data_IF_181625111327
#
_entry.id   IF_181625111327
#
_cell.length_a   1.000
_cell.length_b   1.000
_cell.length_c   1.000
_cell.angle_alpha   90.00
_cell.angle_beta   90.00
_cell.angle_gamma   90.00
#
_symmetry.space_group_name_H-M   'P 1'
#
loop_
_entity.id
_entity.type
_entity.pdbx_description
1 polymer ?
#
# COMPACT_ATOMS: atom_id res chain seq x y z
N UNK A 1 7.54 22.86 -9.48
CA UNK A 1 8.10 22.63 -8.22
C UNK A 1 9.22 23.02 -8.64
N UNK A 2 9.76 24.33 -7.27
CA UNK A 2 11.15 23.94 -6.71
C UNK A 2 12.21 23.09 -6.48
N UNK A 3 13.52 23.80 -6.71
CA UNK A 3 14.63 22.62 -6.42
C UNK A 3 14.58 22.42 -4.71
N UNK A 4 14.51 22.98 -4.09
CA UNK A 4 13.74 23.06 -2.96
C UNK A 4 12.91 22.61 -1.67
N UNK A 5 11.30 22.66 -2.60
CA UNK A 5 9.97 21.64 -2.52
C UNK A 5 10.67 19.79 -3.34
N UNK A 6 11.01 19.84 -4.03
CA UNK A 6 11.47 18.36 -4.40
C UNK A 6 12.76 18.00 -3.58
N UNK A 7 13.52 18.69 -2.95
CA UNK A 7 14.60 18.22 -1.68
C UNK A 7 13.62 18.47 -0.58
N UNK A 8 12.68 18.61 0.16
CA UNK A 8 12.10 18.35 0.85
C UNK A 8 11.10 17.58 0.91
N UNK A 9 10.45 17.17 -0.10
CA UNK A 9 9.62 15.66 -0.39
C UNK A 9 10.61 14.64 -0.74
N UNK A 10 12.12 14.93 -1.01
CA UNK A 10 12.57 13.27 -0.75
C UNK A 10 13.07 13.18 0.58
N UNK A 11 13.33 14.14 1.31
CA UNK A 11 13.63 14.21 2.88
C UNK A 11 12.18 13.14 3.48
N UNK A 12 11.09 13.61 3.05
CA UNK A 12 10.28 13.12 3.25
C UNK A 12 9.64 11.38 2.81
N UNK A 13 10.19 11.39 1.64
CA UNK A 13 10.12 9.59 1.62
C UNK A 13 11.25 9.08 1.57
N UNK A 14 12.48 9.48 1.64
CA UNK A 14 13.35 8.62 2.93
C UNK A 14 13.07 8.30 4.47
N UNK A 15 12.79 9.31 5.16
CA UNK A 15 11.98 9.31 6.71
C UNK A 15 10.92 7.94 6.45
N UNK A 16 10.02 8.26 5.32
CA UNK A 16 9.09 7.27 5.46
C UNK A 16 9.37 5.79 5.13
N UNK A 17 10.38 5.31 4.13
CA UNK A 17 11.42 4.70 4.13
C UNK A 17 11.42 3.83 5.30
N UNK A 18 12.34 4.61 5.92
CA UNK A 18 13.02 4.09 7.27
C UNK A 18 11.92 3.70 8.26
N UNK A 19 11.01 4.92 8.33
CA UNK A 19 10.23 4.28 9.30
C UNK A 19 9.16 3.17 8.85
N UNK A 20 8.88 2.20 7.51
CA UNK A 20 8.31 1.43 7.29
C UNK A 20 9.16 0.05 7.48
N UNK A 21 10.92 0.10 6.93
CA UNK A 21 11.83 -0.86 7.59
C UNK A 21 11.61 -0.53 9.21
N UNK A 22 11.50 0.11 9.84
CA UNK A 22 11.17 -0.15 11.40
C UNK A 22 10.14 -0.81 11.95
N UNK A 23 9.62 -0.57 10.78
CA UNK A 23 7.99 -1.48 11.20
C UNK A 23 8.16 -3.04 10.69
N UNK A 24 8.97 -3.48 9.88
CA UNK A 24 9.65 -4.42 9.38
C UNK A 24 10.08 -5.47 10.41
N UNK A 25 10.97 -4.33 11.25
CA UNK A 25 11.90 -5.18 11.89
C UNK A 25 11.20 -5.23 13.72
N UNK A 26 10.30 -4.51 13.37
CA UNK A 26 9.20 -4.94 15.08
C UNK A 26 8.74 -6.29 15.16
N UNK A 27 9.02 -6.52 16.26
CA UNK A 27 8.10 -8.04 16.02
C UNK A 27 7.61 -7.92 17.77
N UNK A 28 6.93 -6.83 18.38
CA UNK A 28 6.26 -7.13 19.26
C UNK A 28 4.84 -6.50 19.10
N UNK A 29 4.03 -7.07 20.30
CA UNK A 29 2.68 -6.43 20.31
C UNK A 29 1.72 -6.57 19.06
N UNK A 30 2.07 -7.26 18.00
CA UNK A 30 0.96 -7.75 16.85
C UNK A 30 0.33 -8.83 17.34
N UNK A 31 -1.14 -8.26 16.82
CA UNK A 31 -2.58 -9.51 17.11
C UNK A 31 -2.49 -9.62 15.82
N UNK A 32 -3.35 -10.79 15.66
CA UNK A 32 -3.89 -11.17 14.42
C UNK A 32 -5.52 -10.82 14.03
N UNK A 33 -5.42 -10.16 12.98
CA UNK A 33 -6.59 -9.63 12.47
C UNK A 33 -7.30 -10.79 11.55
N UNK A 34 -6.78 -11.64 10.64
CA UNK A 34 -7.25 -12.41 9.95
C UNK A 34 -6.07 -13.75 9.36
N UNK A 35 -6.69 -14.72 9.35
CA UNK A 35 -5.47 -15.55 9.11
C UNK A 35 -6.23 -16.51 7.87
N UNK A 36 -5.18 -17.04 6.85
CA UNK A 36 -5.99 -17.98 6.19
C UNK A 36 -4.95 -19.11 5.80
N UNK A 37 -4.61 -20.13 5.05
CA UNK A 37 -3.71 -21.49 4.75
C UNK A 37 -2.42 -20.27 4.32
N UNK A 38 -2.27 -19.31 3.15
CA UNK A 38 -1.43 -18.68 2.62
C UNK A 38 -1.24 -17.17 2.82
N UNK A 39 -2.26 -16.13 3.94
CA UNK A 39 -2.21 -15.10 4.02
C UNK A 39 -2.35 -14.97 5.68
N UNK A 40 -1.30 -14.12 6.41
CA UNK A 40 -1.64 -13.47 7.78
C UNK A 40 -1.83 -12.45 7.61
N UNK A 41 -2.28 -11.67 8.00
CA UNK A 41 -3.12 -10.27 8.47
C UNK A 41 -3.09 -10.51 10.02
N UNK A 42 -1.93 -9.39 10.41
CA UNK A 42 -1.38 -8.73 11.69
C UNK A 42 -1.98 -7.13 11.98
N UNK A 43 -2.85 -6.61 13.10
CA UNK A 43 -2.43 -5.17 13.37
C UNK A 43 -1.66 -4.88 14.33
N UNK A 44 -1.11 -3.77 15.16
CA UNK A 44 -1.47 -3.11 16.30
C UNK A 44 -1.67 -1.62 15.99
N UNK A 45 -1.68 -0.82 17.73
CA UNK A 45 -2.29 0.32 17.50
C UNK A 45 -0.90 1.38 16.55
N UNK A 46 -1.56 2.24 16.14
CA UNK A 46 -0.36 3.30 15.17
C UNK A 46 0.04 3.72 16.66
N UNK A 47 0.95 4.33 16.23
CA UNK A 47 2.65 5.06 17.05
C UNK A 47 2.84 6.25 16.29
N UNK A 48 1.92 6.67 15.27
CA UNK A 48 1.86 7.81 14.54
C UNK A 48 1.27 9.01 15.06
N UNK A 49 1.91 10.35 15.36
CA UNK A 49 0.90 11.76 15.75
C UNK A 49 0.11 11.67 14.99
N UNK A 50 -1.33 12.07 15.00
CA UNK A 50 -2.52 12.37 14.64
C UNK A 50 -3.07 10.75 14.00
N UNK A 51 -2.48 10.13 14.47
CA UNK A 51 -3.05 8.18 14.60
C UNK A 51 -3.31 7.73 15.63
N UNK A 52 -3.24 8.20 16.88
CA UNK A 52 -2.79 7.69 17.63
C UNK A 52 -4.56 6.29 18.37
N UNK A 53 -5.68 6.82 17.45
CA UNK A 53 -6.67 5.81 17.27
C UNK A 53 -7.11 4.71 16.20
N UNK A 54 -6.24 4.94 15.26
CA UNK A 54 -5.42 3.62 14.06
C UNK A 54 -4.57 2.90 14.73
N UNK A 55 -4.80 2.13 13.38
CA UNK A 55 -3.95 0.88 13.00
C UNK A 55 -3.33 0.84 12.51
N UNK A 56 -1.88 0.19 12.89
CA UNK A 56 -0.42 -0.44 11.65
C UNK A 56 -1.14 -1.69 11.01
N UNK A 57 -1.07 -2.04 9.82
CA UNK A 57 -1.88 -3.78 9.45
C UNK A 57 -0.65 -3.80 8.73
N UNK A 58 -0.39 -5.05 8.91
CA UNK A 58 0.77 -5.81 8.48
C UNK A 58 0.03 -7.58 8.15
N UNK A 59 0.50 -7.22 6.49
CA UNK A 59 -0.01 -8.47 5.85
C UNK A 59 1.54 -9.13 5.47
N UNK A 60 1.27 -10.78 5.58
CA UNK A 60 2.26 -11.59 4.94
C UNK A 60 2.08 -12.91 4.14
N UNK A 61 2.86 -12.85 3.03
CA UNK A 61 1.97 -13.97 2.03
C UNK A 61 3.15 -14.43 1.04
N UNK A 62 3.55 -15.48 1.08
CA UNK A 62 4.32 -16.15 0.48
C UNK A 62 4.11 -16.61 -1.13
N UNK A 63 4.45 -16.23 -1.97
CA UNK A 63 4.32 -16.19 -3.47
C UNK A 63 5.46 -16.85 -3.82
N UNK A 64 4.81 -18.60 -4.52
CA UNK A 64 5.94 -18.62 -5.64
C UNK A 64 6.20 -18.29 -6.64
N UNK A 65 6.80 -17.09 -7.08
CA UNK A 65 6.69 -16.30 -8.30
C UNK A 65 8.00 -14.89 -7.61
N UNK A 66 9.09 -14.79 -8.87
CA UNK A 66 9.23 -14.04 -8.72
C UNK A 66 9.33 -12.30 -8.33
N UNK A 67 10.27 -11.71 -7.75
CA UNK A 67 10.22 -10.20 -6.45
C UNK A 67 9.45 -9.57 -8.12
N UNK A 68 10.52 -9.43 -9.14
CA UNK A 68 9.89 -8.38 -9.84
C UNK A 68 8.56 -8.34 -10.78
N UNK A 69 7.95 -10.05 -10.72
CA UNK A 69 6.50 -10.35 -11.28
C UNK A 69 5.71 -9.64 -10.22
N UNK A 70 5.59 -10.23 -9.11
CA UNK A 70 5.07 -9.66 -7.82
C UNK A 70 4.86 -7.61 -7.89
N UNK A 71 5.92 -7.37 -7.69
CA UNK A 71 6.11 -5.99 -7.88
C UNK A 71 5.46 -5.51 -9.30
N UNK A 72 5.55 -5.84 -10.54
CA UNK A 72 4.78 -5.51 -11.95
C UNK A 72 3.34 -5.32 -11.44
N UNK A 73 2.95 -6.84 -10.91
CA UNK A 73 1.51 -6.48 -10.44
C UNK A 73 0.97 -5.48 -9.45
N UNK A 74 1.87 -4.98 -8.59
CA UNK A 74 1.36 -4.36 -7.52
C UNK A 74 1.90 -3.09 -8.09
N UNK A 75 2.47 -2.58 -9.25
CA UNK A 75 3.41 -1.35 -9.67
C UNK A 75 2.04 -0.09 -9.37
N UNK A 76 2.08 1.05 -8.23
CA UNK A 76 1.00 1.67 -7.58
C UNK A 76 0.77 2.90 -8.89
N UNK A 77 2.02 3.41 -9.46
CA UNK A 77 2.63 4.90 -10.12
C UNK A 77 1.76 4.74 -11.38
N UNK A 78 0.80 5.72 -11.43
CA UNK A 78 -0.11 6.16 -12.69
C UNK A 78 0.84 5.91 -14.06
N UNK A 79 0.34 5.48 -15.24
CA UNK A 79 0.75 4.98 -16.29
C UNK A 79 0.61 3.58 -16.75
N UNK A 80 1.33 3.36 -17.84
CA UNK A 80 1.14 1.99 -18.47
C UNK A 80 1.32 0.31 -17.66
N UNK A 81 2.04 0.85 -17.04
CA UNK A 81 2.60 -0.18 -15.87
C UNK A 81 1.52 -0.70 -14.93
N UNK A 82 0.69 0.60 -14.32
CA UNK A 82 -0.39 0.23 -13.21
C UNK A 82 -1.49 -0.18 -13.85
N UNK A 83 -1.61 -0.07 -15.66
CA UNK A 83 -3.02 -0.58 -16.02
C UNK A 83 -3.29 -1.73 -15.50
N UNK A 84 -2.39 -2.60 -15.50
CA UNK A 84 -2.09 -4.20 -14.86
C UNK A 84 -2.69 -4.36 -13.47
N UNK A 85 -2.35 -3.84 -12.68
CA UNK A 85 -3.05 -3.80 -11.39
C UNK A 85 -4.31 -3.26 -11.12
N UNK A 86 -4.83 -2.30 -12.24
CA UNK A 86 -6.36 -2.19 -12.42
C UNK A 86 -7.17 -3.18 -12.70
N UNK A 87 -6.46 -4.20 -13.34
CA UNK A 87 -7.43 -5.33 -14.23
C UNK A 87 -7.76 -6.22 -12.97
N UNK A 88 -6.92 -6.55 -12.10
CA UNK A 88 -7.20 -7.33 -11.21
C UNK A 88 -7.33 -6.78 -9.49
N UNK A 89 -7.09 -5.87 -9.26
CA UNK A 89 -6.86 -5.10 -7.60
C UNK A 89 -8.55 -4.75 -7.48
N UNK A 90 -8.92 -5.43 -6.91
CA UNK A 90 -10.93 -4.70 -7.32
C UNK A 90 -10.98 -3.51 -6.01
N UNK A 91 -10.30 -3.21 -5.41
CA UNK A 91 -10.11 -2.40 -4.10
C UNK A 91 -9.69 -0.81 -5.14
N UNK A 92 -9.58 -0.70 -6.33
CA UNK A 92 -8.98 0.14 -7.15
C UNK A 92 -10.31 0.37 -7.93
N UNK A 93 -10.13 2.06 -8.11
CA UNK A 93 -11.02 2.18 -8.97
C UNK A 93 -9.94 3.39 -9.95
N UNK A 94 -9.02 3.95 -9.76
CA UNK A 94 -8.63 4.96 -10.49
C UNK A 94 -6.57 4.84 -10.44
N UNK A 95 -5.97 5.23 -10.72
CA UNK A 95 -4.38 5.31 -10.49
C UNK A 95 -3.69 6.20 -11.36
N UNK A 96 -3.47 7.50 -10.82
CA UNK A 96 -2.98 8.55 -11.69
C UNK A 96 -1.88 9.71 -11.27
N UNK A 97 -0.73 9.61 -12.42
CA UNK A 97 0.60 10.28 -11.65
C UNK A 97 0.06 11.75 -11.61
N UNK A 98 0.32 12.57 -10.75
CA UNK A 98 -0.28 13.85 -10.57
C UNK A 98 1.56 14.61 -10.90
N UNK A 99 2.18 14.15 -9.97
CA UNK A 99 3.86 14.54 -10.33
C UNK A 99 4.99 13.94 -10.60
N UNK A 100 6.03 13.89 -11.76
CA UNK A 100 7.44 12.84 -11.14
C UNK A 100 7.98 14.12 -10.76
N UNK A 101 8.58 13.40 -9.67
CA UNK A 101 9.88 14.48 -8.30
C UNK A 101 11.03 14.29 -9.29
N UNK A 102 11.33 12.59 -9.33
CA UNK A 102 12.70 11.94 -9.64
C UNK A 102 12.13 10.59 -10.54
N UNK A 103 13.05 9.73 -10.71
CA UNK A 103 12.89 8.40 -11.57
C UNK A 103 12.49 7.16 -10.43
N UNK A 104 12.49 7.75 -9.02
CA UNK A 104 12.31 6.63 -7.86
C UNK A 104 10.90 7.55 -7.13
N UNK A 105 10.77 9.29 -7.28
CA UNK A 105 10.10 9.72 -6.79
C UNK A 105 8.94 10.11 -7.40
N UNK A 106 7.42 10.03 -6.72
CA UNK A 106 6.47 10.40 -7.45
C UNK A 106 4.89 11.03 -6.46
N UNK A 107 4.24 11.76 -6.95
CA UNK A 107 3.05 12.28 -6.43
C UNK A 107 2.39 11.51 -7.07
N UNK A 108 1.32 10.63 -6.74
CA UNK A 108 0.35 9.57 -6.95
C UNK A 108 -0.71 10.05 -6.50
N UNK A 109 -2.02 9.82 -7.36
CA UNK A 109 -3.51 9.92 -6.60
C UNK A 109 -3.99 8.07 -6.90
N UNK A 110 -4.56 7.61 -6.17
CA UNK A 110 -5.60 6.30 -5.71
C UNK A 110 -6.43 6.59 -5.42
N UNK A 111 -7.73 6.18 -6.39
CA UNK A 111 -9.05 5.96 -5.88
C UNK A 111 -9.27 4.39 -5.51
N UNK A 112 -10.58 5.07 -4.63
CA UNK A 112 -10.33 3.08 -4.13
C UNK A 112 -12.31 3.36 -4.62
N UNK A 113 -12.63 1.82 -4.73
CA UNK A 113 -14.56 1.20 -4.75
C UNK A 113 -14.35 1.41 -3.44
N UNK A 114 -16.16 1.74 -3.21
CA UNK A 114 -16.84 1.44 -2.02
C UNK A 114 -16.36 0.01 -1.37
N UNK A 115 -16.46 0.48 -0.09
CA UNK A 115 -15.81 -1.01 0.72
C UNK A 115 -16.92 -1.22 1.48
N UNK A 116 -17.42 -2.42 2.20
CA UNK A 116 -18.26 -2.91 3.28
C UNK A 116 -19.76 -3.04 2.65
N UNK A 117 -19.84 -3.57 1.70
CA UNK A 117 -21.09 -3.75 0.98
C UNK A 117 -21.84 -2.01 0.85
N UNK A 118 -20.87 -1.18 0.49
CA UNK A 118 -21.31 0.34 0.23
C UNK A 118 -21.44 1.29 1.38
N UNK A 119 -21.13 0.68 2.82
CA UNK A 119 -21.18 1.58 4.25
C UNK A 119 -20.08 2.06 4.26
N UNK A 120 -18.74 1.43 3.13
CA UNK A 120 -17.60 2.59 3.07
C UNK A 120 -17.71 3.28 1.24
N UNK A 121 -18.00 4.47 1.31
CA UNK A 121 -18.24 5.62 0.14
C UNK A 121 -15.96 5.42 -0.52
N UNK A 122 -16.35 5.71 -1.53
CA UNK A 122 -15.38 5.35 -1.97
C UNK A 122 -14.18 6.90 -1.54
N UNK A 123 -12.56 6.14 -1.31
CA UNK A 123 -11.79 6.93 -0.65
C UNK A 123 -10.84 7.71 -2.49
N UNK A 124 -10.09 8.77 -1.96
CA UNK A 124 -9.25 9.50 -2.89
C UNK A 124 -7.90 9.57 -2.04
N UNK A 125 -6.79 8.84 -2.28
CA UNK A 125 -5.88 9.43 -1.53
C UNK A 125 -4.73 10.10 -2.46
N UNK A 126 -3.67 11.30 -1.91
CA UNK A 126 -2.68 11.58 -2.21
C UNK A 126 -1.54 11.04 -1.52
N UNK A 127 -0.91 10.79 -2.29
CA UNK A 127 0.89 9.67 -1.84
C UNK A 127 1.83 10.31 -2.77
N UNK A 128 3.08 10.72 -1.49
CA UNK A 128 4.41 10.52 -2.16
C UNK A 128 4.77 9.36 -1.85
N UNK A 129 5.16 8.84 -3.40
CA UNK A 129 5.72 7.28 -3.20
C UNK A 129 7.13 7.31 -3.65
N UNK A 130 7.47 6.18 -3.46
CA UNK A 130 9.05 6.38 -3.04
C UNK A 130 9.26 4.51 -3.51
N UNK A 131 9.99 4.47 -4.88
CA UNK A 131 10.52 2.85 -5.14
C UNK A 131 11.88 2.65 -4.74
N UNK A 132 11.64 1.70 -3.99
CA UNK A 132 13.22 1.50 -3.69
C UNK A 132 13.72 0.09 -4.17
N UNK A 133 14.60 -0.35 -5.20
CA UNK A 133 15.13 -1.47 -5.42
C UNK A 133 17.00 -1.45 -5.15
N UNK A 134 16.93 -3.02 -4.42
CA UNK A 134 17.86 -3.88 -4.13
C UNK A 134 18.13 -4.94 -4.24
N UNK A 135 19.30 -5.41 -4.31
CA UNK A 135 19.38 -6.60 -4.59
C UNK A 135 18.74 -7.83 -3.45
N UNK A 136 18.29 -7.42 -2.62
CA UNK A 136 17.52 -8.49 -1.46
C UNK A 136 16.03 -8.04 -1.91
N UNK A 137 15.29 -7.30 -2.25
CA UNK A 137 14.39 -6.63 -2.66
C UNK A 137 13.67 -5.09 -3.18
N UNK A 138 12.24 -4.98 -3.01
CA UNK A 138 11.69 -4.05 -4.12
C UNK A 138 10.98 -3.00 -3.40
N UNK A 139 10.29 -2.27 -2.84
CA UNK A 139 9.20 -1.77 -2.70
C UNK A 139 9.01 -0.37 -3.27
N UNK A 140 8.23 -0.20 -2.87
CA UNK A 140 6.52 1.08 -2.81
C UNK A 140 6.61 1.57 -1.67
N UNK A 141 7.10 2.73 -1.01
CA UNK A 141 6.88 3.49 0.29
C UNK A 141 6.13 4.58 -0.07
N UNK A 142 4.89 4.83 0.66
CA UNK A 142 3.55 5.94 1.10
C UNK A 142 3.22 6.89 1.89
N UNK A 143 2.97 7.88 1.42
CA UNK A 143 2.31 8.64 2.56
C UNK A 143 2.00 9.85 1.63
N UNK A 144 0.60 10.00 2.68
CA UNK A 144 -0.20 11.09 2.03
C UNK A 144 0.66 12.48 2.73
N UNK A 145 0.70 13.04 1.39
CA UNK A 145 0.97 14.84 1.71
C UNK A 145 -0.64 15.69 0.77
N UNK A 146 -0.33 16.61 1.66
CA UNK A 146 -0.85 18.08 1.36
C UNK A 146 -0.65 18.41 0.28
N UNK A 147 -1.46 18.38 -1.37
CA UNK A 147 -0.64 18.59 -2.62
C UNK A 147 -1.88 19.52 -2.89
N UNK A 148 -1.54 20.62 -3.51
CA UNK A 148 -2.93 21.76 -3.85
C UNK A 148 -3.20 21.72 -5.07
N UNK A 149 -2.48 21.15 -6.05
CA UNK A 149 -2.62 21.01 -7.10
C UNK A 149 -4.18 19.73 -7.79
N UNK A 150 -4.13 19.49 -6.54
CA UNK A 150 -4.77 18.02 -6.56
C UNK A 150 -6.31 18.21 -5.48
N UNK A 151 -7.39 19.37 -6.10
CA UNK A 151 -8.34 19.63 -4.93
C UNK A 151 -9.13 18.55 -4.66
N UNK A 152 -10.11 18.64 -3.72
CA UNK A 152 -10.91 17.51 -2.77
C UNK A 152 -12.09 17.25 -3.90
N UNK A 153 -12.19 16.04 -4.42
CA UNK A 153 -13.47 15.95 -5.07
C UNK A 153 -14.67 15.48 -4.78
N UNK A 154 -15.22 15.87 -4.33
CA UNK A 154 -17.01 15.56 -3.91
C UNK A 154 -17.19 14.50 -3.80
N UNK A 155 -16.86 14.09 -4.88
CA UNK A 155 -17.64 12.21 -5.18
C UNK A 155 -16.68 11.18 -4.61
N UNK A 156 -15.66 11.55 -3.56
CA UNK A 156 -14.66 11.00 -2.76
C UNK A 156 -14.49 11.58 -1.41
N UNK A 157 -14.24 10.56 -0.05
CA UNK A 157 -13.37 10.76 0.48
C UNK A 157 -12.44 11.06 0.81
N UNK A 158 -11.35 12.09 0.82
CA UNK A 158 -9.86 12.18 0.99
C UNK A 158 -9.96 11.67 2.25
N UNK A 159 -8.86 10.67 1.86
CA UNK A 159 -8.26 9.17 3.13
C UNK A 159 -7.14 10.04 3.21
N UNK A 160 -6.53 9.19 4.29
CA UNK A 160 -4.87 9.85 4.83
C UNK A 160 -3.49 8.33 5.12
N UNK A 161 -2.85 8.27 4.31
CA UNK A 161 -1.67 7.56 4.19
C UNK A 161 -0.95 7.55 5.18
N UNK A 162 -0.92 7.58 6.87
CA UNK A 162 0.49 7.34 7.00
C UNK A 162 1.41 6.12 6.67
N UNK A 163 2.36 6.31 6.88
CA UNK A 163 4.06 5.72 6.31
C UNK A 163 3.17 4.23 6.15
N UNK A 164 2.90 3.45 4.85
CA UNK A 164 2.19 3.02 4.29
C UNK A 164 3.23 1.95 2.95
N UNK A 165 3.09 0.77 2.70
CA UNK A 165 3.51 0.73 1.47
C UNK A 165 4.00 -1.11 1.56
N UNK A 166 4.29 -1.37 0.22
CA UNK A 166 4.74 -3.19 0.35
C UNK A 166 6.24 -3.10 -0.50
N UNK A 167 6.35 -4.28 -0.05
CA UNK A 167 7.79 -5.27 -0.30
C UNK A 167 7.98 -6.11 -0.64
N UNK A 168 8.68 -7.04 -1.91
CA UNK A 168 8.74 -8.09 -2.48
C UNK A 168 10.23 -8.27 -2.27
N UNK A 169 10.31 -9.27 -0.87
CA UNK A 169 11.85 -9.54 -0.69
C UNK A 169 11.78 -10.91 -1.58
N UNK A 170 13.13 -11.66 -2.04
CA UNK A 170 13.49 -12.60 -2.36
C UNK A 170 13.50 -13.74 -0.54
N UNK A 171 13.78 -14.90 -1.11
CA UNK A 171 13.46 -15.99 -0.24
C UNK A 171 14.69 -16.74 0.15
N UNK A 172 15.80 -16.38 0.70
CA UNK A 172 17.03 -16.81 0.64
C UNK A 172 17.39 -18.83 0.70
N UNK A 173 17.60 -18.99 -0.40
CA UNK A 173 17.91 -20.82 -0.75
C UNK A 173 16.49 -20.95 -1.29
N UNK A 174 15.87 -19.89 -1.99
CA UNK A 174 13.95 -20.55 -2.78
C UNK A 174 14.14 -19.27 -3.92
N UNK A 175 15.22 -19.75 -4.95
CA UNK A 175 14.92 -18.64 -6.03
C UNK A 175 13.28 -19.01 -6.79
N UNK A 176 12.67 -17.63 -7.31
CA UNK A 176 11.88 -17.81 -7.51
C UNK A 176 10.66 -17.63 -6.62
N UNK A 177 10.78 -17.49 -5.33
CA UNK A 177 9.79 -17.29 -4.30
C UNK A 177 10.34 -16.19 -3.89
N UNK A 178 8.72 -15.30 -3.40
CA UNK A 178 9.05 -13.85 -3.14
C UNK A 178 8.19 -14.16 -1.64
N UNK A 179 8.69 -13.50 -0.38
CA UNK A 179 8.02 -13.08 0.74
C UNK A 179 7.53 -11.33 0.37
N UNK A 180 5.94 -11.45 0.05
CA UNK A 180 5.42 -10.03 0.30
C UNK A 180 4.85 -9.68 1.40
N UNK A 181 5.44 -8.56 1.67
CA UNK A 181 4.67 -8.02 2.68
C UNK A 181 4.08 -6.01 2.52
N UNK A 182 2.80 -6.08 2.91
CA UNK A 182 2.01 -5.00 2.93
C UNK A 182 1.91 -4.24 4.09
N UNK A 183 2.35 -3.13 3.98
CA UNK A 183 1.99 -2.30 5.70
C UNK A 183 0.88 -1.47 5.21
N UNK A 184 -0.05 -0.83 6.03
CA UNK A 184 -1.17 -0.18 5.88
C UNK A 184 -1.34 0.54 6.95
N UNK A 185 -1.54 2.01 7.17
CA UNK A 185 -1.61 2.67 8.12
C UNK A 185 -2.61 3.49 7.57
N UNK A 186 -4.11 3.21 7.19
CA UNK A 186 -4.70 4.46 6.43
C UNK A 186 -5.42 4.90 7.66
N UNK A 187 -5.70 6.34 7.86
CA UNK A 187 -7.20 7.14 8.17
C UNK A 187 -7.98 7.22 6.88
N UNK A 188 -9.32 6.52 6.96
CA UNK A 188 -10.13 6.04 5.89
C UNK A 188 -10.59 7.81 5.78
N UNK A 189 -10.89 8.14 6.87
CA UNK A 189 -11.54 9.76 7.13
C UNK A 189 -12.86 9.29 7.13
N UNK A 190 -13.81 10.56 7.12
CA UNK A 190 -15.24 10.43 7.45
C UNK A 190 -15.59 9.88 9.08
N UNK A 191 -17.05 10.31 8.80
CA UNK A 191 -17.89 9.97 10.61
C UNK A 191 -18.61 8.34 10.76
N UNK A 192 -17.30 7.71 10.22
CA UNK A 192 -17.68 6.32 10.54
C UNK A 192 -17.23 5.65 11.66
N UNK A 193 -18.15 4.45 12.29
CA UNK A 193 -18.31 3.67 13.05
C UNK A 193 -16.65 3.22 13.09
N UNK A 194 -15.67 3.26 14.71
CA UNK A 194 -14.46 2.33 14.03
C UNK A 194 -14.34 0.70 13.99
N UNK A 195 -15.28 0.44 14.67
CA UNK A 195 -16.11 -0.92 15.18
C UNK A 195 -16.03 -1.35 13.04
N UNK A 196 -16.75 -0.71 12.00
CA UNK A 196 -16.78 -0.61 10.85
C UNK A 196 -15.10 -0.98 9.93
N UNK A 197 -14.65 0.42 10.53
CA UNK A 197 -13.75 0.41 10.13
C UNK A 197 -12.38 -1.06 10.35
N UNK A 198 -12.32 -0.86 11.45
CA UNK A 198 -11.29 -1.79 12.05
C UNK A 198 -11.93 -3.34 11.56
N UNK A 199 -12.95 -3.26 11.38
CA UNK A 199 -13.40 -5.25 10.71
C UNK A 199 -13.34 -4.82 9.43
N UNK A 200 -13.43 -4.10 8.19
CA UNK A 200 -13.74 -3.50 6.64
C UNK A 200 -12.04 -4.12 6.58
N UNK A 201 -11.05 -3.35 7.51
CA UNK A 201 -9.45 -3.16 6.28
C UNK A 201 -8.72 -4.22 6.50
N UNK A 202 -8.81 -5.49 7.29
CA UNK A 202 -8.19 -6.15 7.42
C UNK A 202 -8.87 -7.02 6.23
N UNK A 203 -10.19 -7.18 5.96
CA UNK A 203 -10.88 -7.84 4.75
C UNK A 203 -10.68 -7.44 3.42
N UNK A 204 -10.67 -6.25 3.39
CA UNK A 204 -9.74 -5.51 2.09
C UNK A 204 -8.32 -6.23 1.99
N UNK A 205 -7.63 -6.09 2.86
CA UNK A 205 -6.24 -6.52 3.11
C UNK A 205 -5.95 -7.75 2.42
N UNK A 206 -6.39 -8.53 3.23
CA UNK A 206 -6.65 -10.05 2.53
C UNK A 206 -7.03 -10.08 1.60
N UNK A 207 -7.99 -9.89 0.78
CA UNK A 207 -8.98 -9.51 -0.43
C UNK A 207 -7.80 -9.02 -1.51
N UNK A 208 -6.90 -8.04 -0.86
CA UNK A 208 -6.17 -7.85 -2.14
C UNK A 208 -5.16 -9.15 -2.52
N UNK A 209 -4.38 -9.14 -1.32
CA UNK A 209 -3.55 -11.04 -1.14
C UNK A 209 -4.48 -11.81 -2.02
N UNK A 210 -5.41 -11.98 -1.73
CA UNK A 210 -5.94 -13.30 -2.40
C UNK A 210 -6.15 -12.83 -4.09
N UNK A 211 -6.36 -11.53 -4.81
CA UNK A 211 -6.53 -11.37 -5.21
C UNK A 211 -5.34 -11.41 -6.35
N UNK A 212 -4.30 -10.90 -5.88
CA UNK A 212 -2.95 -11.06 -6.27
C UNK A 212 -2.56 -12.01 -6.55
N UNK A 213 -2.74 -13.28 -5.70
CA UNK A 213 -2.36 -14.57 -5.96
C UNK A 213 -3.09 -15.24 -6.83
N UNK A 214 -4.11 -15.32 -7.16
CA UNK A 214 -5.42 -15.13 -8.08
C UNK A 214 -4.76 -15.19 -9.83
N UNK A 215 -4.80 -14.16 -10.03
CA UNK A 215 -4.32 -13.19 -10.76
C UNK A 215 -3.00 -13.75 -11.67
N UNK A 216 -1.90 -13.89 -10.23
CA UNK A 216 -0.56 -14.77 -10.61
C UNK A 216 -0.81 -15.82 -11.16
N UNK A 217 -1.88 -17.16 -10.80
CA UNK A 217 -2.35 -18.45 -11.32
C UNK A 217 -2.56 -18.68 -12.14
N UNK A 218 -3.68 -17.29 -12.82
CA UNK A 218 -3.83 -16.76 -14.40
C UNK A 218 -3.31 -16.77 -14.87
N UNK A 219 -2.19 -16.42 -15.27
CA UNK A 219 -1.27 -15.48 -15.82
C UNK A 219 -0.34 -16.58 -15.92
N UNK A 220 0.01 -17.80 -14.95
CA UNK A 220 0.86 -18.87 -15.21
C UNK A 220 2.12 -18.55 -14.26
N UNK A 221 2.28 -17.69 -13.60
CA UNK A 221 3.40 -16.77 -12.74
C UNK A 221 3.53 -17.89 -11.35
N UNK A 222 2.02 -18.40 -10.54
CA UNK A 222 2.16 -18.80 -10.10
C UNK A 222 1.62 -20.71 -9.52
N UNK A 223 2.57 -21.87 -9.51
CA UNK A 223 2.10 -22.91 -9.57
C UNK A 223 1.20 -22.84 -7.92
#
# INVERSE_FOLDING_TARGET
MSKAEAGSLRKIALSTADTLQSYLNDTSDWKVSKKTKDILVEHKHSSVPGNEHGHLYRAHCELKCCKETVHKYMYPVGGPESELRKTWDRDISDIQLLARIDQDLSVNMIRTNSAAMGMIHPREYVDLMFEVRTDNYTSFNAVSIDYEDQPINPKFVRGWNHPSGFFCYDIPGQPGHTNFVLLVQTDIKGSLPRSLVDSAIPGAIAGLCTNLRNMLIKDGHLS
#
